data_IF_077554545690
#
_entry.id   IF_077554545690
#
_cell.length_a   1.000
_cell.length_b   1.000
_cell.length_c   1.000
_cell.angle_alpha   90.00
_cell.angle_beta   90.00
_cell.angle_gamma   90.00
#
_symmetry.space_group_name_H-M   'P 1'
#
loop_
_entity.id
_entity.type
_entity.pdbx_description
1 polymer ?
#
# COMPACT_ATOMS: atom_id res chain seq x y z
N UNK A 1 -25.22 10.03 -13.49
CA UNK A 1 -23.90 10.67 -14.10
C UNK A 1 -23.01 9.98 -12.84
N UNK A 2 -21.97 9.24 -13.59
CA UNK A 2 -21.44 8.62 -12.60
C UNK A 2 -19.75 9.45 -11.80
N UNK A 3 -20.06 9.63 -10.59
CA UNK A 3 -18.60 10.56 -10.25
C UNK A 3 -17.84 9.69 -8.83
N UNK A 4 -16.28 9.58 -9.15
CA UNK A 4 -15.20 8.91 -8.81
C UNK A 4 -15.31 9.16 -7.22
N UNK A 5 -14.92 7.49 -6.83
CA UNK A 5 -14.22 7.47 -5.54
C UNK A 5 -12.31 7.80 -5.31
N UNK A 6 -11.88 8.16 -4.96
CA UNK A 6 -10.27 8.28 -4.95
C UNK A 6 -9.84 8.09 -3.55
N UNK A 7 -9.38 6.69 -3.36
CA UNK A 7 -8.31 6.44 -2.73
C UNK A 7 -7.02 7.40 -3.59
N UNK A 8 -6.06 7.61 -2.81
CA UNK A 8 -4.81 9.05 -3.39
C UNK A 8 -3.93 8.23 -3.11
N UNK A 9 -3.00 7.42 -4.10
CA UNK A 9 -2.11 6.31 -3.93
C UNK A 9 -0.94 7.47 -4.15
N UNK A 10 -0.40 8.26 -3.19
CA UNK A 10 0.61 9.08 -3.31
C UNK A 10 2.47 8.13 -3.46
N UNK A 11 3.05 8.66 -5.24
CA UNK A 11 4.52 8.10 -4.93
C UNK A 11 5.27 8.97 -4.51
N UNK A 12 5.80 8.71 -3.21
CA UNK A 12 7.41 9.45 -2.68
C UNK A 12 8.58 9.56 -4.12
N UNK A 13 8.70 10.36 -4.82
CA UNK A 13 9.55 10.36 -5.88
C UNK A 13 11.35 10.23 -5.51
N UNK A 14 11.43 9.21 -4.25
CA UNK A 14 12.71 9.24 -4.47
C UNK A 14 13.02 7.58 -5.10
N UNK A 15 13.62 7.69 -5.80
CA UNK A 15 14.77 6.68 -6.23
C UNK A 15 15.49 5.73 -5.34
N UNK A 16 14.69 4.85 -4.85
CA UNK A 16 14.98 4.36 -3.18
C UNK A 16 14.15 4.20 -2.18
N UNK A 17 13.25 4.42 -2.02
CA UNK A 17 11.88 4.29 -1.40
C UNK A 17 11.51 3.03 -1.34
N UNK A 18 11.70 2.43 -0.30
CA UNK A 18 11.20 1.24 0.15
C UNK A 18 9.83 1.21 0.65
N UNK A 19 9.38 2.22 0.53
CA UNK A 19 8.17 2.52 1.05
C UNK A 19 7.00 2.91 0.60
N UNK A 20 5.60 2.58 0.40
CA UNK A 20 4.41 2.75 -0.13
C UNK A 20 3.50 3.40 1.06
N UNK A 21 3.03 4.34 0.41
CA UNK A 21 2.38 5.50 1.02
C UNK A 21 0.69 5.70 0.64
N UNK A 22 -0.44 5.85 1.51
CA UNK A 22 -1.43 6.67 0.74
C UNK A 22 -2.48 7.33 1.55
N UNK A 23 -3.21 7.85 1.07
CA UNK A 23 -4.30 8.81 1.86
C UNK A 23 -5.35 7.89 2.04
N UNK A 24 -6.16 8.03 3.11
CA UNK A 24 -7.06 6.99 3.38
C UNK A 24 -8.43 7.92 2.75
N UNK A 25 -9.56 7.08 1.88
CA UNK A 25 -10.76 7.70 1.77
C UNK A 25 -11.61 8.36 3.29
N UNK A 26 -12.04 9.47 3.00
CA UNK A 26 -12.71 9.86 4.18
C UNK A 26 -14.34 10.29 3.90
N UNK A 27 -14.30 9.96 2.96
CA UNK A 27 -16.03 10.15 2.54
C UNK A 27 -16.35 9.19 0.92
N UNK A 28 -18.04 8.89 1.31
CA UNK A 28 -18.59 7.61 0.59
C UNK A 28 -18.66 8.55 -0.65
N UNK A 29 -19.12 7.96 -1.91
CA UNK A 29 -19.32 8.49 -3.03
C UNK A 29 -20.55 9.14 -3.09
N UNK A 30 -21.56 9.22 -2.20
CA UNK A 30 -22.72 9.93 -1.97
C UNK A 30 -22.41 11.48 -1.26
N UNK A 31 -21.13 11.75 -0.65
CA UNK A 31 -20.55 12.75 -0.09
C UNK A 31 -20.59 12.15 1.66
N UNK A 32 -21.27 11.13 2.05
CA UNK A 32 -21.21 11.00 3.20
C UNK A 32 -20.27 10.71 4.05
N UNK A 33 -19.80 11.33 5.44
CA UNK A 33 -18.80 10.76 5.81
C UNK A 33 -18.62 9.29 6.32
N UNK A 34 -17.21 9.60 6.17
CA UNK A 34 -16.66 7.50 6.14
C UNK A 34 -15.32 8.04 7.28
N UNK A 35 -15.42 7.39 8.45
CA UNK A 35 -14.14 7.54 9.58
C UNK A 35 -13.31 6.07 8.65
N UNK A 36 -12.13 6.16 8.33
CA UNK A 36 -11.05 5.54 7.61
C UNK A 36 -10.80 4.42 9.04
N UNK A 37 -10.51 5.02 10.21
CA UNK A 37 -10.33 4.58 11.14
C UNK A 37 -10.75 3.13 11.77
N UNK A 38 -12.39 3.09 11.12
CA UNK A 38 -13.49 1.97 11.87
C UNK A 38 -14.17 1.60 10.92
N UNK A 39 -14.33 2.06 9.68
CA UNK A 39 -15.02 2.19 8.64
C UNK A 39 -14.59 1.14 7.87
N UNK A 40 -13.23 1.61 7.43
CA UNK A 40 -12.18 0.75 6.74
C UNK A 40 -11.94 -0.72 6.70
N UNK A 41 -12.32 -1.98 6.15
CA UNK A 41 -11.73 -3.50 6.61
C UNK A 41 -10.55 -3.37 6.20
N UNK A 42 -10.50 -3.32 5.01
CA UNK A 42 -9.11 -3.23 4.24
C UNK A 42 -8.93 -2.78 2.47
N UNK A 43 -7.72 -2.61 2.47
CA UNK A 43 -7.21 -2.03 1.30
C UNK A 43 -6.87 -2.90 0.51
N UNK A 44 -7.27 -3.27 -1.13
CA UNK A 44 -6.54 -4.08 -2.13
C UNK A 44 -5.66 -3.24 -2.73
N UNK A 45 -4.09 -3.31 -3.15
CA UNK A 45 -3.46 -3.10 -3.72
C UNK A 45 -3.45 -4.18 -5.19
N UNK A 46 -3.94 -3.78 -6.28
CA UNK A 46 -3.90 -4.67 -7.23
C UNK A 46 -2.39 -4.56 -8.52
N UNK A 47 -1.47 -5.17 -8.65
CA UNK A 47 -0.26 -4.95 -9.11
C UNK A 47 -0.42 -6.10 -10.53
N UNK A 48 -0.99 -5.37 -11.71
CA UNK A 48 -0.90 -6.58 -12.94
C UNK A 48 -2.26 -7.67 -12.53
N UNK A 49 -1.68 -8.72 -12.54
CA UNK A 49 -2.39 -10.29 -11.92
C UNK A 49 -2.52 -10.54 -10.19
N UNK A 50 -1.37 -9.84 -9.86
CA UNK A 50 -1.26 -9.87 -8.05
C UNK A 50 -2.18 -8.91 -7.65
N UNK A 51 -2.93 -9.51 -6.17
CA UNK A 51 -3.78 -8.81 -5.69
C UNK A 51 -3.25 -8.78 -3.93
N UNK A 52 -3.26 -7.72 -3.19
CA UNK A 52 -2.40 -7.82 -2.13
C UNK A 52 -3.54 -7.06 -1.00
N UNK A 53 -4.45 -7.88 -0.25
CA UNK A 53 -5.04 -7.22 1.11
C UNK A 53 -4.13 -6.81 2.18
N UNK A 54 -4.57 -5.58 2.22
CA UNK A 54 -3.71 -4.78 3.36
C UNK A 54 -4.61 -4.62 4.42
N UNK A 55 -4.00 -4.35 5.52
CA UNK A 55 -5.03 -4.52 7.06
C UNK A 55 -4.77 -2.70 7.00
N UNK A 56 -6.09 -2.03 7.68
CA UNK A 56 -6.11 -0.93 7.51
C UNK A 56 -5.48 -0.20 8.92
N UNK A 57 -4.57 -1.34 9.94
CA UNK A 57 -4.18 -0.94 10.82
C UNK A 57 -2.60 -0.35 10.64
N UNK A 58 -2.26 -0.06 9.43
CA UNK A 58 -0.56 0.54 9.22
C UNK A 58 -0.74 1.87 9.21
N UNK A 59 -0.93 2.83 9.83
CA UNK A 59 -0.66 4.10 9.92
C UNK A 59 0.37 4.59 10.61
N UNK A 60 1.32 4.84 10.21
CA UNK A 60 2.25 5.32 10.86
C UNK A 60 2.19 6.94 10.89
N UNK A 61 2.04 7.53 12.06
CA UNK A 61 1.27 8.89 12.13
C UNK A 61 -0.06 9.45 11.32
N UNK A 62 -0.45 10.10 10.58
CA UNK A 62 -1.40 10.51 10.14
C UNK A 62 -1.19 9.96 8.28
N UNK A 63 -0.53 8.97 8.10
CA UNK A 63 -0.32 8.49 6.67
C UNK A 63 0.02 6.51 7.20
N UNK A 64 -1.26 6.40 6.06
CA UNK A 64 -0.99 4.67 5.76
C UNK A 64 0.73 4.38 4.82
N UNK A 65 1.34 3.69 5.37
CA UNK A 65 2.43 3.34 5.28
C UNK A 65 2.87 1.60 5.44
N UNK A 66 3.59 0.90 4.18
CA UNK A 66 3.87 -0.44 3.99
C UNK A 66 5.15 -0.68 2.99
N UNK A 67 5.80 -1.72 3.84
CA UNK A 67 7.10 -1.88 3.04
C UNK A 67 6.63 -2.22 1.91
N UNK A 68 7.27 -2.21 0.22
CA UNK A 68 7.48 -2.51 -0.72
C UNK A 68 7.30 -3.90 -1.02
N UNK A 69 8.41 -4.87 -0.37
CA UNK A 69 8.73 -6.49 -0.19
C UNK A 69 7.41 -7.03 0.36
N UNK A 70 6.78 -6.62 0.90
CA UNK A 70 5.59 -7.15 1.57
C UNK A 70 4.30 -7.22 0.56
N UNK A 71 4.05 -6.03 -0.21
CA UNK A 71 3.45 -6.31 -1.34
C UNK A 71 3.18 -6.15 -2.76
N UNK A 72 4.20 -5.95 -3.18
CA UNK A 72 5.02 -5.99 -4.40
C UNK A 72 5.23 -7.41 -5.04
N UNK A 73 4.47 -8.52 -6.02
CA UNK A 73 4.93 -9.46 -6.57
C UNK A 73 6.15 -9.74 -6.70
N UNK A 74 7.42 -8.89 -6.67
CA UNK A 74 8.76 -8.85 -6.99
C UNK A 74 9.68 -7.70 -7.40
N UNK A 75 11.07 -7.90 -7.79
CA UNK A 75 11.68 -6.84 -7.98
C UNK A 75 11.14 -6.62 -9.75
N UNK A 76 11.77 -5.21 -10.30
CA UNK A 76 11.17 -4.46 -10.89
C UNK A 76 10.08 -3.34 -10.67
N UNK A 77 9.40 -2.98 -12.34
CA UNK A 77 8.61 -1.71 -12.19
C UNK A 77 6.91 -2.56 -12.31
N UNK A 78 5.96 -2.25 -11.36
CA UNK A 78 4.63 -2.30 -11.68
C UNK A 78 3.63 -1.32 -11.49
N UNK A 79 2.72 -1.72 -12.41
CA UNK A 79 1.70 -0.43 -12.51
C UNK A 79 0.71 -1.47 -11.54
N UNK A 80 0.30 -0.43 -10.60
CA UNK A 80 -0.69 -0.90 -9.46
C UNK A 80 -1.67 0.58 -9.28
N UNK A 81 -2.84 -0.09 -8.64
CA UNK A 81 -3.99 0.66 -8.42
C UNK A 81 -4.39 0.00 -7.15
N UNK A 82 -4.95 1.16 -6.28
CA UNK A 82 -5.63 0.32 -5.03
C UNK A 82 -7.25 0.77 -5.23
N UNK A 83 -7.89 -0.40 -4.28
CA UNK A 83 -9.27 -0.04 -3.75
C UNK A 83 -9.10 -0.04 -1.90
N UNK A 84 -10.15 0.60 -1.44
CA UNK A 84 -10.75 0.21 -0.11
C UNK A 84 -12.24 -0.43 -0.14
N UNK A 85 -11.96 -1.60 1.07
CA UNK A 85 -13.12 -2.27 1.32
C UNK A 85 -13.58 -1.72 2.38
N UNK A 86 -15.03 -1.36 2.37
CA UNK A 86 -15.90 -0.60 3.91
C UNK A 86 -16.06 -2.21 4.90
N UNK A 87 -16.42 -2.22 6.18
CA UNK A 87 -16.79 -2.67 6.90
C UNK A 87 -18.46 -3.54 6.53
N UNK A 88 -18.69 -2.97 5.45
CA UNK A 88 -19.95 -3.44 5.00
C UNK A 88 -19.91 -4.13 3.18
N UNK A 89 -18.67 -4.77 3.41
CA UNK A 89 -17.88 -5.56 2.19
C UNK A 89 -18.05 -4.64 1.05
N UNK A 90 -18.53 -2.95 0.85
CA UNK A 90 -18.47 -2.21 -0.57
C UNK A 90 -17.31 -1.59 -0.77
N UNK A 91 -17.11 -2.20 -1.84
CA UNK A 91 -15.68 -1.88 -2.31
C UNK A 91 -15.80 -0.40 -3.12
N UNK A 92 -14.72 0.41 -2.94
CA UNK A 92 -14.50 1.47 -4.01
C UNK A 92 -14.23 1.46 -5.67
N UNK A 93 -14.33 2.72 -5.80
CA UNK A 93 -13.66 2.57 -7.31
C UNK A 93 -12.15 2.75 -7.36
N UNK A 94 -11.35 2.18 -8.13
CA UNK A 94 -9.83 2.04 -8.49
C UNK A 94 -9.74 3.54 -8.05
N UNK A 95 -8.21 3.51 -7.53
CA UNK A 95 -7.44 4.47 -7.62
C UNK A 95 -6.59 5.72 -8.80
N UNK A 96 -5.91 6.67 -8.47
CA UNK A 96 -5.09 6.35 -10.02
C UNK A 96 -4.44 5.32 -10.17
N UNK A 97 -3.59 4.63 -11.23
CA UNK A 97 -2.68 3.90 -11.40
C UNK A 97 -1.38 4.96 -11.48
N UNK A 98 -0.48 3.85 -10.47
CA UNK A 98 0.98 4.78 -10.32
C UNK A 98 1.97 3.36 -10.60
N UNK A 99 3.21 3.87 -11.59
CA UNK A 99 4.26 2.76 -11.60
C UNK A 99 5.01 2.52 -10.00
N UNK A 100 5.28 1.67 -9.79
CA UNK A 100 5.96 1.08 -8.19
C UNK A 100 7.28 0.39 -8.97
N UNK A 101 8.41 1.04 -8.80
CA UNK A 101 9.70 0.36 -8.67
C UNK A 101 9.95 -0.02 -7.31
N UNK A 102 10.70 -1.35 -7.57
CA UNK A 102 11.21 -1.99 -6.48
C UNK A 102 12.34 -2.93 -7.32
N UNK A 103 13.73 -2.20 -6.43
CA UNK A 103 15.45 -2.94 -6.97
C UNK A 103 15.90 -3.41 -6.00
N UNK A 104 16.64 -4.50 -6.36
CA UNK A 104 17.20 -5.47 -5.72
C UNK A 104 19.02 -4.34 -4.93
N UNK A 105 19.06 -4.27 -3.97
CA UNK A 105 19.91 -4.09 -2.98
C UNK A 105 21.22 -5.04 -2.50
N UNK A 106 22.25 -4.72 -2.71
CA UNK A 106 22.76 -5.69 -2.07
C UNK A 106 23.45 -6.00 -0.68
N UNK A 107 23.34 -7.09 -0.01
CA UNK A 107 23.04 -7.60 1.27
C UNK A 107 24.73 -6.99 2.23
N UNK A 108 24.97 -6.17 2.82
CA UNK A 108 25.80 -5.89 4.19
C UNK A 108 26.53 -6.82 4.16
N UNK A 109 27.85 -7.08 4.59
CA UNK A 109 28.85 -8.35 4.92
C UNK A 109 27.95 -8.44 6.62
N UNK A 110 28.10 -9.48 7.10
CA UNK A 110 27.98 -9.71 8.84
C UNK A 110 29.43 -9.51 9.51
N UNK A 111 28.83 -8.86 10.70
CA UNK A 111 30.01 -8.44 11.40
C UNK A 111 30.30 -9.28 12.62
N UNK A 112 29.65 -9.79 12.93
CA UNK A 112 30.40 -10.70 14.22
C UNK A 112 29.61 -12.47 14.06
N UNK A 113 30.85 -13.08 13.90
CA UNK A 113 30.70 -14.48 13.75
C UNK A 113 30.90 -14.68 15.32
N UNK A 114 30.61 -15.81 15.81
CA UNK A 114 30.86 -16.28 16.63
C UNK A 114 31.16 -17.58 16.76
N UNK A 115 32.39 -18.07 16.85
CA UNK A 115 32.50 -19.34 16.80
C UNK A 115 32.80 -20.16 18.30
N UNK A 116 31.48 -21.21 18.60
CA UNK A 116 31.84 -21.97 19.75
C UNK A 116 33.02 -23.52 19.68
N UNK A 117 33.91 -23.43 20.23
CA UNK A 117 35.11 -24.88 20.29
C UNK A 117 34.49 -25.22 21.42
N UNK A 118 34.18 -26.53 21.21
CA UNK A 118 33.84 -27.55 22.46
C UNK A 118 35.06 -27.94 22.70
#
# INVERSE_FOLDING_TARGET
MKRLIFAVLFVSTGVGAETLTWNPPTERADGTPLDPMTEIAEYRLVCGEVVTSIEPTVARGEQYELTKHEVLPGYGEHECHMTAVDTDGLESDPSATVVLAWEPVEPRAPTDVLVIVE
#
